data_IF_244829764367
#
_entry.id   IF_244829764367
#
_cell.length_a   1.000
_cell.length_b   1.000
_cell.length_c   1.000
_cell.angle_alpha   90.00
_cell.angle_beta   90.00
_cell.angle_gamma   90.00
#
_symmetry.space_group_name_H-M   'P 1'
#
loop_
_entity.id
_entity.type
_entity.pdbx_description
1 polymer ?
#
# COMPACT_ATOMS: atom_id res chain seq x y z
N UNK A 1 46.03 58.60 -22.21
CA UNK A 1 45.96 57.19 -21.65
C UNK A 1 45.03 57.20 -20.04
N UNK A 2 43.84 56.99 -20.66
CA UNK A 2 43.04 56.51 -19.43
C UNK A 2 42.20 55.37 -20.41
N UNK A 3 41.66 54.25 -20.42
CA UNK A 3 40.57 53.36 -20.74
C UNK A 3 39.84 52.54 -19.37
N UNK A 4 38.84 53.35 -19.62
CA UNK A 4 37.48 52.58 -18.43
C UNK A 4 36.15 52.83 -19.33
N UNK A 5 35.78 51.80 -19.99
CA UNK A 5 35.52 50.44 -19.44
C UNK A 5 33.76 50.25 -18.96
N UNK A 6 33.09 50.26 -20.44
CA UNK A 6 31.62 50.20 -20.16
C UNK A 6 31.55 48.67 -20.10
N UNK A 7 30.87 48.82 -18.17
CA UNK A 7 30.55 47.68 -18.20
C UNK A 7 28.95 47.48 -18.12
N UNK A 8 29.61 45.91 -18.86
CA UNK A 8 28.47 45.39 -20.09
C UNK A 8 27.32 44.34 -18.49
N UNK A 9 26.24 44.87 -18.12
CA UNK A 9 25.31 44.54 -17.57
C UNK A 9 25.26 42.77 -18.04
N UNK A 10 25.72 42.15 -17.25
CA UNK A 10 25.34 40.40 -18.08
C UNK A 10 23.21 40.37 -17.87
N UNK A 11 23.14 39.81 -18.67
CA UNK A 11 21.71 39.44 -18.56
C UNK A 11 21.48 38.69 -17.79
N UNK A 12 20.43 38.45 -16.76
CA UNK A 12 19.45 38.15 -15.98
C UNK A 12 19.05 36.97 -16.42
N UNK A 13 19.57 35.88 -15.90
CA UNK A 13 19.33 34.34 -16.16
C UNK A 13 18.06 34.03 -15.52
N UNK A 14 17.04 34.60 -16.00
CA UNK A 14 15.63 34.45 -15.81
C UNK A 14 15.05 32.77 -16.03
N UNK A 15 15.73 31.46 -15.34
CA UNK A 15 15.36 30.08 -15.66
C UNK A 15 14.04 29.96 -14.85
N UNK A 16 13.03 29.70 -15.73
CA UNK A 16 11.62 29.49 -14.65
C UNK A 16 11.66 28.70 -13.87
N UNK A 17 11.25 28.90 -12.70
CA UNK A 17 11.36 27.51 -11.09
C UNK A 17 10.57 26.68 -11.57
N UNK A 18 12.07 25.82 -11.07
CA UNK A 18 11.07 24.29 -11.29
C UNK A 18 10.17 24.17 -10.57
N UNK A 19 9.01 23.68 -11.54
CA UNK A 19 7.95 23.13 -10.63
C UNK A 19 8.31 21.83 -9.43
N UNK A 20 7.91 22.36 -8.50
CA UNK A 20 8.18 21.52 -7.25
C UNK A 20 6.80 20.90 -7.38
N UNK A 21 7.59 19.44 -7.89
CA UNK A 21 6.86 18.27 -7.99
C UNK A 21 6.24 17.75 -6.26
N UNK A 22 4.39 17.75 -6.50
CA UNK A 22 3.91 17.10 -5.08
C UNK A 22 4.76 16.19 -4.98
N UNK A 23 5.07 15.43 -3.13
CA UNK A 23 5.80 14.75 -3.31
C UNK A 23 4.58 13.03 -3.47
N UNK A 24 3.58 13.15 -3.92
CA UNK A 24 2.88 12.11 -4.53
C UNK A 24 3.69 11.98 -5.91
N UNK A 25 4.23 12.84 -6.93
CA UNK A 25 4.85 12.64 -8.16
C UNK A 25 5.95 11.81 -8.08
N UNK A 26 7.33 12.12 -6.93
CA UNK A 26 7.59 11.17 -6.48
C UNK A 26 7.95 9.65 -6.50
N UNK A 27 7.18 9.51 -5.00
CA UNK A 27 6.75 8.25 -4.56
C UNK A 27 5.42 7.90 -6.04
N UNK A 28 4.98 8.15 -6.95
CA UNK A 28 4.70 7.50 -8.22
C UNK A 28 5.61 7.12 -8.85
N UNK A 29 6.72 8.35 -9.21
CA UNK A 29 7.93 7.81 -10.10
C UNK A 29 8.53 6.82 -9.34
N UNK A 30 8.58 6.60 -8.66
CA UNK A 30 9.54 5.40 -7.68
C UNK A 30 8.75 3.93 -7.86
N UNK A 31 7.37 3.93 -7.93
CA UNK A 31 6.62 3.17 -8.13
C UNK A 31 7.08 3.03 -9.40
N UNK A 32 6.79 3.44 -10.35
CA UNK A 32 6.77 3.67 -11.53
C UNK A 32 8.25 2.57 -12.12
N UNK A 33 9.43 3.32 -12.01
CA UNK A 33 10.54 2.58 -11.93
C UNK A 33 10.84 1.23 -11.28
N UNK A 34 10.29 0.59 -10.19
CA UNK A 34 10.11 -0.49 -9.64
C UNK A 34 9.46 -1.39 -10.56
N UNK A 35 8.05 -1.13 -10.61
CA UNK A 35 6.98 -1.85 -11.77
C UNK A 35 7.68 -1.76 -12.90
N UNK A 36 8.45 -1.08 -13.37
CA UNK A 36 9.21 -1.02 -14.74
C UNK A 36 9.25 -2.29 -15.23
N UNK A 37 10.13 -2.72 -14.03
CA UNK A 37 10.83 -4.19 -14.58
C UNK A 37 9.58 -5.56 -14.42
N UNK A 38 8.80 -5.33 -13.52
CA UNK A 38 7.58 -6.34 -13.89
C UNK A 38 6.83 -6.25 -15.63
N UNK A 39 7.37 -7.85 -15.79
CA UNK A 39 6.60 -8.00 -17.28
C UNK A 39 5.24 -8.62 -16.58
N UNK A 40 3.89 -8.51 -17.48
CA UNK A 40 2.34 -8.53 -17.05
C UNK A 40 1.65 -7.13 -17.76
N UNK A 41 0.37 -7.81 -18.32
CA UNK A 41 -0.67 -6.37 -18.64
C UNK A 41 -0.85 -6.29 -17.53
N UNK A 42 -1.00 -4.65 -17.52
CA UNK A 42 -1.70 -3.51 -16.88
C UNK A 42 -3.12 -4.20 -16.03
N UNK A 43 -3.72 -5.03 -16.48
CA UNK A 43 -4.72 -5.76 -15.76
C UNK A 43 -4.21 -6.67 -14.63
N UNK A 44 -3.26 -7.31 -14.97
CA UNK A 44 -2.75 -8.37 -14.20
C UNK A 44 -1.85 -7.68 -12.63
N UNK A 45 -0.89 -6.56 -13.15
CA UNK A 45 -0.29 -6.03 -12.22
C UNK A 45 -1.40 -5.42 -11.33
N UNK A 46 -2.61 -4.53 -11.90
CA UNK A 46 -3.42 -4.03 -11.13
C UNK A 46 -4.38 -5.06 -10.05
N UNK A 47 -4.23 -6.13 -10.60
CA UNK A 47 -5.47 -7.44 -9.96
C UNK A 47 -4.39 -7.82 -8.78
N UNK A 48 -3.18 -8.12 -9.18
CA UNK A 48 -2.51 -8.51 -8.05
C UNK A 48 -1.92 -7.82 -6.75
N UNK A 49 -1.83 -6.16 -6.75
CA UNK A 49 -1.72 -5.59 -6.19
C UNK A 49 -3.07 -5.28 -5.32
N UNK A 50 -4.05 -5.07 -5.68
CA UNK A 50 -5.52 -5.36 -5.25
C UNK A 50 -5.65 -6.34 -4.54
N UNK A 51 -5.25 -7.61 -4.91
CA UNK A 51 -5.26 -9.20 -4.47
C UNK A 51 -4.31 -8.48 -2.89
N UNK A 52 -2.59 -8.24 -3.14
CA UNK A 52 -2.08 -7.95 -2.14
C UNK A 52 -2.51 -6.72 -0.98
N UNK A 53 -3.45 -5.78 -1.37
CA UNK A 53 -3.93 -4.62 -0.49
C UNK A 53 -4.72 -5.32 0.35
N UNK A 54 -6.05 -6.24 -0.02
CA UNK A 54 -6.89 -6.81 0.11
C UNK A 54 -6.22 -8.03 1.29
N UNK A 55 -5.51 -8.63 1.23
CA UNK A 55 -4.67 -9.42 1.86
C UNK A 55 -3.96 -8.93 3.29
N UNK A 56 -3.44 -7.63 2.44
CA UNK A 56 -2.80 -6.45 3.67
C UNK A 56 -3.84 -6.08 4.83
N UNK A 57 -4.57 -5.94 4.22
CA UNK A 57 -6.06 -5.24 5.56
C UNK A 57 -6.48 -6.46 6.42
N UNK A 58 -6.34 -7.47 6.01
CA UNK A 58 -6.22 -8.96 6.74
C UNK A 58 -5.30 -8.77 8.02
N UNK A 59 -5.56 -9.09 9.38
CA UNK A 59 -4.95 -9.48 10.33
C UNK A 59 -4.52 -10.60 10.42
N UNK A 60 -3.69 -11.57 9.40
CA UNK A 60 -3.25 -12.55 9.40
C UNK A 60 -1.60 -12.51 9.19
N UNK A 61 -0.80 -11.52 10.03
CA UNK A 61 -0.02 -11.43 10.31
C UNK A 61 0.65 -12.90 10.75
N UNK A 62 2.19 -13.55 9.93
CA UNK A 62 2.71 -12.96 9.35
C UNK A 62 2.37 -13.66 7.56
N UNK A 63 0.74 -14.63 7.34
CA UNK A 63 0.47 -15.33 6.38
C UNK A 63 0.13 -14.45 5.19
N UNK A 64 -0.37 -13.13 5.81
CA UNK A 64 -0.68 -12.37 4.56
C UNK A 64 -0.05 -12.47 3.44
N UNK A 65 1.34 -12.64 2.73
CA UNK A 65 2.34 -12.67 1.90
C UNK A 65 1.94 -14.30 0.90
N UNK A 66 2.03 -14.90 1.64
CA UNK A 66 1.56 -16.48 1.26
C UNK A 66 -0.17 -16.11 0.93
N UNK A 67 -1.06 -16.00 1.37
CA UNK A 67 -2.91 -15.52 0.91
C UNK A 67 -2.38 -14.77 -0.50
N UNK A 68 -1.61 -13.70 -0.16
CA UNK A 68 -1.55 -12.59 -1.23
C UNK A 68 -1.43 -13.52 -2.50
N UNK A 69 0.25 -14.15 -2.95
CA UNK A 69 0.38 -14.67 -3.93
C UNK A 69 -0.35 -16.07 -4.22
N UNK A 70 -1.33 -16.86 -3.49
CA UNK A 70 -2.15 -18.12 -3.51
C UNK A 70 -2.90 -16.93 -4.20
N UNK A 71 -3.55 -16.38 -3.74
CA UNK A 71 -5.00 -15.53 -4.33
C UNK A 71 -4.70 -14.91 -5.70
N UNK A 72 -2.96 -14.37 -6.24
CA UNK A 72 -2.88 -13.56 -7.14
C UNK A 72 -2.49 -15.08 -8.12
N UNK A 73 -2.28 -16.35 -7.67
CA UNK A 73 -2.12 -17.50 -8.34
C UNK A 73 -3.53 -17.69 -9.28
N UNK A 74 -4.35 -18.33 -8.44
CA UNK A 74 -6.14 -18.22 -8.95
C UNK A 74 -6.88 -17.20 -9.44
N UNK A 75 -6.26 -15.99 -9.20
CA UNK A 75 -6.93 -14.92 -10.16
C UNK A 75 -6.24 -14.61 -11.52
N UNK A 76 -5.22 -15.42 -12.10
CA UNK A 76 -4.09 -14.87 -12.99
C UNK A 76 -3.74 -13.36 -12.62
N UNK A 77 -3.47 -12.72 -11.40
CA UNK A 77 -2.67 -11.61 -11.24
C UNK A 77 -1.14 -11.79 -11.06
N UNK A 78 -0.39 -10.74 -10.97
CA UNK A 78 0.94 -10.87 -11.08
C UNK A 78 1.21 -10.88 -9.02
N UNK A 79 2.02 -12.05 -9.36
CA UNK A 79 2.18 -12.36 -7.98
C UNK A 79 3.60 -11.67 -7.25
N UNK A 80 4.38 -10.85 -7.90
CA UNK A 80 5.47 -9.97 -7.74
C UNK A 80 4.70 -8.43 -7.14
N UNK A 81 3.31 -7.75 -8.02
CA UNK A 81 2.64 -7.22 -7.76
C UNK A 81 1.91 -7.24 -6.56
N UNK A 82 1.29 -8.61 -6.26
CA UNK A 82 0.84 -9.10 -5.01
C UNK A 82 1.15 -8.34 -3.65
N UNK A 83 2.31 -9.47 -4.15
CA UNK A 83 3.50 -9.71 -2.23
C UNK A 83 4.02 -7.86 -2.56
N UNK A 84 4.10 -6.73 -3.23
CA UNK A 84 4.25 -5.39 -3.58
C UNK A 84 2.72 -4.44 -3.00
N UNK A 85 1.82 -5.15 -2.72
CA UNK A 85 0.45 -4.88 -2.81
C UNK A 85 0.76 -5.17 -1.25
N UNK A 86 1.33 -5.89 -0.54
CA UNK A 86 0.74 -6.33 1.36
C UNK A 86 2.07 -5.53 1.80
N UNK A 87 3.45 -4.69 1.06
CA UNK A 87 3.97 -3.59 1.87
C UNK A 87 3.03 -2.35 2.04
N UNK A 88 2.07 -2.55 0.90
CA UNK A 88 1.33 -0.89 1.37
C UNK A 88 0.88 -0.84 2.58
N UNK A 89 0.84 -1.77 3.50
CA UNK A 89 0.33 -1.56 4.97
C UNK A 89 1.61 -1.30 5.51
N UNK A 90 1.49 -0.09 6.04
CA UNK A 90 2.46 0.42 6.85
C UNK A 90 2.23 0.11 8.24
N UNK A 91 3.25 -0.23 9.45
CA UNK A 91 2.69 0.20 11.08
C UNK A 91 2.23 1.15 11.04
N UNK A 92 2.29 1.97 10.33
CA UNK A 92 1.18 3.52 11.17
C UNK A 92 -0.12 3.40 10.85
N UNK A 93 -0.69 2.18 9.13
CA UNK A 93 -1.80 2.09 9.54
C UNK A 93 -1.89 0.67 9.98
N UNK A 94 -1.22 -0.30 9.95
CA UNK A 94 -1.58 -1.40 11.24
C UNK A 94 -2.25 -0.85 12.42
N UNK A 95 -1.94 0.57 13.27
CA UNK A 95 -2.33 0.56 14.22
C UNK A 95 -4.06 0.51 13.82
N UNK A 96 -4.61 1.66 12.98
CA UNK A 96 -6.03 1.78 12.39
C UNK A 96 -6.90 0.43 11.83
N UNK A 97 -5.75 -0.29 11.29
CA UNK A 97 -6.30 -2.06 10.68
C UNK A 97 -6.61 -2.56 11.57
N UNK A 98 -5.75 -2.91 12.83
CA UNK A 98 -6.18 -3.78 13.78
C UNK A 98 -7.87 -3.59 14.63
N UNK A 99 -7.84 -1.31 15.20
CA UNK A 99 -8.73 -1.50 15.69
C UNK A 99 -9.80 -1.19 14.74
N UNK A 100 -10.05 -0.98 14.02
CA UNK A 100 -11.63 -0.85 13.06
C UNK A 100 -11.94 -2.91 12.97
N UNK A 101 -10.57 -3.43 12.49
CA UNK A 101 -10.93 -4.53 12.25
C UNK A 101 -11.44 -5.50 13.49
N UNK A 102 -11.56 -4.91 14.65
CA UNK A 102 -11.76 -5.68 15.64
C UNK A 102 -12.74 -5.21 15.76
N UNK A 103 -13.41 -3.46 15.79
CA UNK A 103 -14.45 -2.78 16.66
C UNK A 103 -15.58 -3.51 15.15
N UNK A 104 -15.36 -3.92 13.68
CA UNK A 104 -16.12 -4.26 12.87
C UNK A 104 -16.61 -5.45 12.94
N UNK A 105 -15.68 -6.56 13.35
CA UNK A 105 -15.86 -7.98 13.54
C UNK A 105 -16.54 -7.78 15.04
N UNK A 106 -15.98 -7.27 16.07
CA UNK A 106 -16.58 -7.33 17.40
C UNK A 106 -18.13 -7.44 17.26
N UNK A 107 -18.76 -6.20 16.73
CA UNK A 107 -19.89 -5.14 16.49
C UNK A 107 -20.71 -6.84 15.88
N UNK A 108 -20.42 -6.85 14.78
CA UNK A 108 -20.94 -8.17 13.82
C UNK A 108 -20.98 -9.79 14.43
N UNK A 109 -19.96 -9.84 15.05
CA UNK A 109 -20.55 -11.55 16.11
C UNK A 109 -20.89 -11.25 17.55
N UNK A 110 -21.77 -9.50 17.57
CA UNK A 110 -22.11 -9.39 19.02
C UNK A 110 -21.37 -9.86 20.32
N UNK A 111 -19.76 -9.69 20.33
CA UNK A 111 -19.25 -10.18 21.37
C UNK A 111 -19.34 -9.15 22.30
N UNK A 112 -19.11 -10.19 23.70
CA UNK A 112 -19.01 -9.28 24.95
C UNK A 112 -17.86 -8.22 25.07
N UNK A 113 -17.69 -7.02 25.21
CA UNK A 113 -16.63 -5.67 25.60
C UNK A 113 -15.39 -6.72 25.95
N UNK A 114 -14.74 -7.25 25.27
CA UNK A 114 -12.87 -7.82 25.60
C UNK A 114 -12.28 -6.51 25.75
N UNK A 115 -12.39 -6.01 26.03
CA UNK A 115 -11.96 -4.44 26.12
C UNK A 115 -9.84 -4.52 26.75
N UNK A 116 -10.06 -5.56 27.80
CA UNK A 116 -8.61 -5.75 28.39
C UNK A 116 -7.16 -6.10 27.44
N UNK A 117 -8.33 -7.09 26.82
CA UNK A 117 -7.08 -7.80 25.76
C UNK A 117 -7.03 -7.17 24.53
N UNK A 118 -8.15 -6.84 24.17
CA UNK A 118 -8.24 -5.59 23.07
C UNK A 118 -6.76 -4.73 22.88
N UNK A 119 -7.15 -3.57 24.43
CA UNK A 119 -6.35 -2.82 24.80
C UNK A 119 -5.10 -3.23 24.89
N UNK A 120 -4.77 -4.37 25.03
CA UNK A 120 -3.14 -5.14 25.48
C UNK A 120 -2.84 -5.47 23.76
N UNK A 121 -3.53 -6.00 22.84
CA UNK A 121 -3.30 -6.14 21.04
C UNK A 121 -3.03 -4.56 20.96
N UNK A 122 -3.82 -3.72 20.87
CA UNK A 122 -3.34 -2.45 20.69
C UNK A 122 -2.67 -1.38 20.87
N UNK A 123 -1.73 -2.39 22.38
CA UNK A 123 -0.36 -1.36 22.99
C UNK A 123 0.79 -2.31 22.04
N UNK A 124 0.39 -3.38 21.65
CA UNK A 124 1.52 -4.08 21.07
C UNK A 124 2.11 -3.23 19.85
N UNK A 125 0.83 -3.41 19.04
CA UNK A 125 0.74 -2.61 17.50
C UNK A 125 1.14 -0.85 17.21
N UNK A 126 1.12 -0.58 18.86
CA UNK A 126 0.92 1.20 19.07
C UNK A 126 2.61 0.94 19.25
N UNK A 127 3.26 0.19 19.86
CA UNK A 127 4.77 -0.13 20.22
C UNK A 127 5.51 -0.87 19.37
N UNK A 128 5.30 -1.19 17.87
CA UNK A 128 5.77 -1.33 16.97
C UNK A 128 6.34 -2.85 17.01
N UNK A 129 5.69 -4.06 18.48
CA UNK A 129 5.99 -5.17 18.46
C UNK A 129 6.21 -6.38 17.32
N UNK A 130 6.61 -6.87 17.43
CA UNK A 130 6.76 -7.88 16.38
C UNK A 130 4.96 -8.60 16.00
N UNK A 131 5.06 -8.72 15.04
CA UNK A 131 3.56 -9.27 14.35
C UNK A 131 3.19 -10.70 14.53
N UNK A 132 4.79 -11.57 15.20
CA UNK A 132 4.37 -12.92 15.62
C UNK A 132 3.67 -12.99 17.49
N UNK A 133 4.25 -11.64 18.12
CA UNK A 133 3.66 -11.48 19.53
C UNK A 133 2.32 -11.05 19.46
N UNK A 134 1.99 -10.38 18.45
CA UNK A 134 0.31 -9.93 18.30
C UNK A 134 -0.52 -10.63 18.07
N UNK A 135 0.28 -11.60 17.00
CA UNK A 135 -0.57 -12.79 16.66
C UNK A 135 -0.85 -13.51 17.88
N UNK A 136 0.05 -14.10 18.80
CA UNK A 136 0.08 -14.97 19.81
C UNK A 136 -1.16 -14.35 21.08
N UNK A 137 -0.74 -12.85 21.28
CA UNK A 137 -1.82 -12.68 21.90
C UNK A 137 -2.85 -12.34 21.58
N UNK A 138 -3.32 -12.44 20.25
CA UNK A 138 -5.11 -12.95 19.94
C UNK A 138 -5.09 -14.06 19.59
N UNK A 139 -4.46 -15.19 19.88
CA UNK A 139 -4.41 -16.43 19.40
C UNK A 139 -5.17 -16.93 21.06
N UNK A 140 -4.22 -16.47 22.47
CA UNK A 140 -4.59 -16.66 23.51
C UNK A 140 -5.54 -15.63 23.89
N UNK A 141 -6.12 -14.75 23.40
CA UNK A 141 -7.67 -14.06 23.91
C UNK A 141 -8.96 -15.05 23.23
N UNK A 142 -8.54 -16.29 22.49
CA UNK A 142 -9.49 -17.53 21.90
C UNK A 142 -10.04 -17.12 20.85
N UNK A 143 -11.16 -17.78 20.47
CA UNK A 143 -11.68 -17.64 18.83
C UNK A 143 -12.51 -17.12 18.35
N UNK A 144 -13.02 -16.51 19.08
CA UNK A 144 -13.74 -15.40 19.45
C UNK A 144 -13.29 -13.94 18.75
N UNK A 145 -11.86 -13.74 19.67
CA UNK A 145 -10.87 -12.95 18.97
C UNK A 145 -10.34 -12.93 17.65
N UNK A 146 -9.73 -14.55 17.46
CA UNK A 146 -9.64 -13.98 16.39
C UNK A 146 -10.17 -14.09 15.09
N UNK A 147 -11.75 -14.62 15.21
CA UNK A 147 -12.96 -14.62 14.28
C UNK A 147 -13.58 -13.11 14.38
N UNK A 148 -13.44 -11.94 15.21
CA UNK A 148 -13.49 -10.82 15.26
C UNK A 148 -12.61 -10.37 14.63
N UNK A 149 -11.72 -10.02 14.36
CA UNK A 149 -10.25 -9.73 13.53
C UNK A 149 -10.19 -10.24 12.38
N UNK A 150 -10.76 -11.50 12.19
CA UNK A 150 -10.84 -11.99 10.67
C UNK A 150 -12.00 -11.69 9.82
N UNK A 151 -13.05 -11.78 10.73
CA UNK A 151 -14.55 -10.78 9.95
C UNK A 151 -14.40 -9.25 9.34
N UNK A 152 -13.68 -8.86 10.67
CA UNK A 152 -13.28 -7.46 10.24
C UNK A 152 -12.24 -6.90 9.27
N UNK A 153 -11.54 -7.22 9.29
CA UNK A 153 -10.52 -7.56 8.60
C UNK A 153 -11.02 -8.25 6.95
N UNK A 154 -11.64 -8.78 6.54
CA UNK A 154 -12.44 -9.40 6.08
C UNK A 154 -13.63 -8.11 4.96
N UNK A 155 -13.97 -7.52 5.96
CA UNK A 155 -14.94 -6.23 5.50
C UNK A 155 -13.98 -5.40 5.13
N UNK A 156 -13.26 -4.88 6.08
CA UNK A 156 -12.44 -3.85 5.29
C UNK A 156 -11.63 -3.63 3.80
N UNK A 157 -10.88 -4.97 3.72
CA UNK A 157 -10.71 -5.73 2.56
C UNK A 157 -11.57 -5.49 1.52
N UNK A 158 -12.58 -6.07 1.48
CA UNK A 158 -13.79 -5.71 0.88
C UNK A 158 -14.17 -4.53 0.36
N UNK A 159 -14.52 -3.54 1.28
CA UNK A 159 -14.64 -1.85 1.45
C UNK A 159 -13.38 -1.43 0.49
N UNK A 160 -11.98 -1.65 1.21
CA UNK A 160 -11.11 -0.43 0.63
C UNK A 160 -10.22 -1.17 -0.99
N UNK A 161 -9.85 -2.75 -0.65
CA UNK A 161 -9.48 -3.24 -2.18
C UNK A 161 -9.93 -2.86 -3.39
N UNK A 162 -11.72 -2.84 -3.92
CA UNK A 162 -12.05 -2.59 -5.05
C UNK A 162 -11.69 -1.31 -5.72
N UNK A 163 -12.00 0.04 -4.80
CA UNK A 163 -11.42 1.38 -5.13
C UNK A 163 -9.83 1.09 -5.79
N UNK A 164 -9.14 0.39 -5.15
CA UNK A 164 -7.79 0.43 -5.41
C UNK A 164 -7.35 -0.23 -6.73
N UNK A 165 -8.23 -1.08 -7.64
CA UNK A 165 -8.11 -2.00 -8.26
C UNK A 165 -8.03 -0.85 -9.63
N UNK A 166 -9.44 -0.04 -8.92
CA UNK A 166 -9.47 1.01 -10.30
C UNK A 166 -8.39 2.37 -10.50
N UNK A 167 -7.88 2.28 -9.56
CA UNK A 167 -6.76 3.37 -9.12
C UNK A 167 -5.13 2.75 -9.73
N UNK A 168 -5.04 1.66 -9.07
CA UNK A 168 -3.73 1.14 -9.89
C UNK A 168 -3.67 0.58 -11.28
N UNK A 169 -4.84 0.00 -11.79
CA UNK A 169 -5.29 0.33 -13.35
C UNK A 169 -5.14 1.13 -14.32
N UNK A 170 -5.47 2.48 -14.11
CA UNK A 170 -5.31 3.44 -14.53
C UNK A 170 -3.97 4.30 -14.31
N UNK A 171 -3.41 4.10 -13.58
CA UNK A 171 -1.96 4.37 -12.95
C UNK A 171 -0.65 3.01 -14.70
N UNK A 172 -1.12 1.96 -14.18
CA UNK A 172 -0.57 0.67 -15.01
C UNK A 172 -0.81 1.29 -16.52
N UNK A 173 -2.03 1.54 -17.17
CA UNK A 173 -2.81 1.70 -18.51
C UNK A 173 -1.50 3.07 -18.67
N UNK A 174 -1.62 3.91 -18.15
CA UNK A 174 -0.62 5.46 -18.48
C UNK A 174 0.70 4.99 -18.51
N UNK A 175 0.98 4.52 -17.64
CA UNK A 175 2.02 3.66 -17.43
C UNK A 175 2.78 2.76 -19.03
N UNK A 176 2.13 1.84 -19.25
CA UNK A 176 2.01 1.16 -20.69
C UNK A 176 2.37 2.17 -21.86
N UNK A 177 1.15 3.10 -21.79
CA UNK A 177 1.46 3.93 -22.76
C UNK A 177 2.48 4.98 -22.90
N UNK A 178 2.91 5.27 -22.12
CA UNK A 178 4.58 5.86 -21.82
C UNK A 178 5.13 5.43 -22.13
N UNK A 179 5.66 4.42 -21.99
CA UNK A 179 6.67 3.01 -22.64
C UNK A 179 6.49 3.07 -23.90
N UNK A 180 4.94 2.80 -24.39
CA UNK A 180 4.92 2.61 -25.91
C UNK A 180 5.70 4.21 -26.52
N UNK A 181 5.20 4.81 -26.14
CA UNK A 181 5.54 6.43 -26.78
C UNK A 181 7.22 6.92 -26.88
N UNK A 182 7.81 6.19 -25.71
CA UNK A 182 8.75 5.79 -25.69
C UNK A 182 9.79 4.88 -26.57
N UNK A 183 9.45 3.67 -26.95
CA UNK A 183 10.55 3.06 -27.27
C UNK A 183 10.33 3.62 -29.32
N UNK A 184 8.95 4.18 -29.78
CA UNK A 184 8.63 4.85 -31.02
C UNK A 184 9.68 6.06 -30.77
N UNK A 185 10.69 5.97 -29.86
CA UNK A 185 11.53 7.18 -30.04
C UNK A 185 13.07 6.95 -30.21
N UNK A 186 13.35 5.46 -30.36
CA UNK A 186 14.61 4.97 -30.90
C UNK A 186 14.35 4.19 -32.13
#
# INVERSE_FOLDING_TARGET
MSYYGTSSALPANNKPPKKRTTGIRRFLRYFQLRFIRLRGSPHELALGMTLGIFTGMMPIMPFQIALAVLLALIFKGSKIAAVLGTWISNPLNWYFLYYYSYKIGAAILQLPNTNGVFASVMASVHNGEDGWLIAGKIVNAGGNMIAAFLIGGLVLGIVIAPPFYFVFLKVFRSLEQWRLKRGNRR
#
